data_IF_840150756890
#
_entry.id   IF_840150756890
#
_cell.length_a   1.000
_cell.length_b   1.000
_cell.length_c   1.000
_cell.angle_alpha   90.00
_cell.angle_beta   90.00
_cell.angle_gamma   90.00
#
_symmetry.space_group_name_H-M   'P 1'
#
loop_
_entity.id
_entity.type
_entity.pdbx_description
1 polymer ?
#
# COMPACT_ATOMS: atom_id res chain seq x y z
N UNK A 1 -17.28 -9.58 2.24
CA UNK A 1 -16.65 -10.72 1.92
C UNK A 1 -15.78 -10.60 0.43
N UNK A 2 -16.23 -9.57 -0.50
CA UNK A 2 -15.67 -9.03 -1.65
C UNK A 2 -14.46 -8.95 -2.00
N UNK A 3 -13.42 -8.39 -0.57
CA UNK A 3 -11.77 -7.63 -0.23
C UNK A 3 -11.14 -8.98 -0.54
N UNK A 4 -10.28 -8.63 -0.77
CA UNK A 4 -8.84 -9.98 -1.68
C UNK A 4 -8.29 -10.48 -0.17
N UNK A 5 -7.22 -11.50 -0.54
CA UNK A 5 -6.56 -12.10 0.55
C UNK A 5 -5.60 -10.79 1.03
N UNK A 6 -5.53 -10.27 0.01
CA UNK A 6 -4.10 -9.39 0.32
C UNK A 6 -4.79 -8.21 0.89
N UNK A 7 -5.66 -7.33 0.51
CA UNK A 7 -6.62 -6.27 1.08
C UNK A 7 -6.98 -6.77 2.45
N UNK A 8 -7.23 -7.73 2.98
CA UNK A 8 -7.58 -8.38 4.03
C UNK A 8 -6.38 -8.36 5.09
N UNK A 9 -4.87 -8.84 4.84
CA UNK A 9 -4.03 -8.67 5.24
C UNK A 9 -3.54 -7.18 5.77
N UNK A 10 -3.72 -6.48 4.77
CA UNK A 10 -3.22 -4.92 4.17
C UNK A 10 -4.10 -4.51 5.73
N UNK A 11 -5.58 -4.59 5.53
CA UNK A 11 -5.89 -4.02 6.35
C UNK A 11 -6.00 -4.31 7.91
N UNK A 12 -5.46 -5.56 8.06
CA UNK A 12 -4.99 -6.79 9.35
C UNK A 12 -3.68 -5.82 10.06
N UNK A 13 -2.61 -5.50 8.91
CA UNK A 13 -1.24 -4.62 9.32
C UNK A 13 -1.13 -3.45 9.50
N UNK A 14 -2.33 -2.65 9.30
CA UNK A 14 -2.40 -1.42 8.83
C UNK A 14 -3.53 -0.82 10.61
N UNK A 15 -4.12 -2.23 10.60
CA UNK A 15 -5.06 -1.80 12.09
C UNK A 15 -3.98 -1.47 13.27
N UNK A 16 -2.70 -2.49 13.49
CA UNK A 16 -1.47 -1.41 14.50
C UNK A 16 -1.11 -0.19 14.76
N UNK A 17 -0.90 0.50 13.18
CA UNK A 17 -0.93 1.73 12.74
C UNK A 17 -1.40 2.38 13.57
N UNK A 18 -2.90 2.08 13.86
CA UNK A 18 -4.27 3.05 14.32
C UNK A 18 -4.08 2.87 15.67
N UNK A 19 -3.16 2.04 16.45
CA UNK A 19 -2.98 1.89 17.80
C UNK A 19 -3.88 0.55 18.27
N UNK A 20 -4.35 -0.20 17.43
CA UNK A 20 -5.09 -1.36 17.74
C UNK A 20 -3.88 -2.55 18.15
N UNK A 21 -3.93 -3.42 18.80
CA UNK A 21 -2.90 -4.56 19.26
C UNK A 21 -3.34 -5.60 18.35
N UNK A 22 -4.02 -5.91 17.36
CA UNK A 22 -4.50 -6.83 16.35
C UNK A 22 -5.09 -6.10 15.89
N UNK A 23 -5.44 -7.05 14.10
CA UNK A 23 -6.46 -7.21 13.34
C UNK A 23 -6.35 -8.28 12.94
N UNK A 24 -8.59 -8.27 12.96
CA UNK A 24 -8.42 -10.05 12.68
C UNK A 24 -10.25 -9.52 11.67
N UNK A 25 -10.05 -10.16 10.85
CA UNK A 25 -11.26 -10.82 9.69
C UNK A 25 -11.67 -12.45 9.97
N UNK A 26 -12.45 -12.75 9.93
CA UNK A 26 -13.62 -13.76 10.05
C UNK A 26 -12.85 -14.61 8.21
N UNK A 27 -12.83 -15.93 8.94
CA UNK A 27 -12.57 -16.93 7.22
C UNK A 27 -13.64 -16.80 6.99
N UNK A 28 -13.77 -17.05 5.67
CA UNK A 28 -14.32 -17.38 4.55
C UNK A 28 -14.23 -18.12 3.57
N UNK A 29 -15.21 -18.08 2.53
CA UNK A 29 -14.83 -19.64 1.22
C UNK A 29 -13.16 -18.68 0.76
N UNK A 30 -12.90 -17.33 0.76
CA UNK A 30 -11.68 -17.01 0.22
C UNK A 30 -10.82 -17.31 0.83
N UNK A 31 -10.53 -16.97 2.25
CA UNK A 31 -9.81 -17.50 2.91
C UNK A 31 -9.37 -19.04 2.89
N UNK A 32 -10.64 -19.73 2.78
CA UNK A 32 -10.40 -21.46 2.31
C UNK A 32 -9.91 -21.35 1.43
N UNK A 33 -9.99 -21.42 0.14
CA UNK A 33 -9.13 -20.82 -1.10
C UNK A 33 -7.78 -20.77 -0.92
N UNK A 34 -7.70 -19.38 -0.80
CA UNK A 34 -5.97 -19.10 -0.21
C UNK A 34 -5.22 -20.15 0.38
N UNK A 35 -5.84 -20.37 1.46
CA UNK A 35 -5.23 -21.40 2.50
C UNK A 35 -4.65 -22.73 1.84
N UNK A 36 -6.08 -23.24 1.02
CA UNK A 36 -5.95 -24.67 0.22
C UNK A 36 -4.64 -25.70 -0.56
N UNK A 37 -4.28 -26.13 -0.36
CA UNK A 37 -2.67 -26.92 -1.18
C UNK A 37 -1.85 -26.15 -0.97
N UNK A 38 -1.40 -25.02 0.04
CA UNK A 38 -0.23 -24.38 0.30
C UNK A 38 0.28 -25.84 1.39
N UNK A 39 2.00 -25.60 1.11
CA UNK A 39 2.74 -26.89 2.00
C UNK A 39 2.33 -27.26 3.40
N UNK A 40 1.94 -26.01 4.43
CA UNK A 40 1.77 -26.20 5.98
C UNK A 40 0.13 -26.49 6.02
N UNK A 41 -0.88 -26.55 4.87
CA UNK A 41 -1.87 -26.68 5.34
C UNK A 41 -2.40 -28.45 5.41
N UNK A 42 -3.15 -27.90 5.92
CA UNK A 42 -3.64 -29.40 6.53
C UNK A 42 -4.63 -30.09 5.14
N UNK A 43 -4.36 -31.39 4.90
CA UNK A 43 -4.44 -32.44 4.05
C UNK A 43 -5.81 -32.97 3.83
N UNK A 44 -6.25 -33.70 3.15
CA UNK A 44 -7.28 -34.97 3.62
C UNK A 44 -8.64 -34.51 4.29
N UNK A 45 -8.59 -35.66 5.29
CA UNK A 45 -9.51 -35.61 6.52
C UNK A 45 -9.01 -34.59 7.39
N UNK A 46 -8.17 -33.77 7.53
CA UNK A 46 -8.11 -32.73 8.47
C UNK A 46 -8.27 -31.62 7.94
N UNK A 47 -7.88 -31.48 6.65
CA UNK A 47 -8.71 -30.23 5.90
C UNK A 47 -9.98 -30.12 6.11
N UNK A 48 -10.37 -30.70 6.10
CA UNK A 48 -11.99 -31.18 6.19
C UNK A 48 -13.11 -30.75 7.76
N UNK A 49 -11.96 -31.40 8.71
CA UNK A 49 -11.96 -30.84 10.09
C UNK A 49 -11.66 -29.06 10.73
N UNK A 50 -10.72 -28.77 9.67
CA UNK A 50 -10.19 -27.52 9.75
C UNK A 50 -11.35 -26.80 9.16
N UNK A 51 -11.89 -27.34 8.16
CA UNK A 51 -12.65 -26.18 7.45
C UNK A 51 -13.71 -25.85 8.23
N UNK A 52 -14.10 -27.58 8.77
CA UNK A 52 -15.55 -27.25 9.47
C UNK A 52 -15.51 -26.39 10.55
N UNK A 53 -14.46 -26.13 11.75
CA UNK A 53 -14.10 -25.46 12.74
C UNK A 53 -13.75 -24.04 12.55
N UNK A 54 -12.85 -23.78 11.03
CA UNK A 54 -12.67 -22.32 10.85
C UNK A 54 -14.23 -21.77 10.07
N UNK A 55 -15.40 -22.55 9.55
CA UNK A 55 -16.31 -21.81 9.38
C UNK A 55 -17.04 -21.18 10.82
N UNK A 56 -16.64 -21.85 11.95
CA UNK A 56 -17.14 -21.37 13.37
C UNK A 56 -16.35 -19.56 13.60
N UNK A 57 -15.54 -19.39 13.12
CA UNK A 57 -14.95 -18.36 13.56
C UNK A 57 -15.36 -17.09 13.06
N UNK A 58 -15.96 -16.60 13.61
CA UNK A 58 -16.98 -15.24 13.57
C UNK A 58 -17.36 -14.90 14.38
N UNK A 59 -17.97 -13.59 14.34
CA UNK A 59 -18.09 -12.53 15.35
C UNK A 59 -19.48 -13.50 15.99
N UNK A 60 -19.50 -13.27 17.09
CA UNK A 60 -20.89 -13.73 18.21
C UNK A 60 -21.72 -12.90 17.88
N UNK A 61 -23.00 -13.20 17.23
CA UNK A 61 -24.33 -12.63 17.06
C UNK A 61 -24.72 -11.21 18.58
N UNK A 62 -24.50 -11.85 19.45
CA UNK A 62 -24.49 -11.00 21.02
C UNK A 62 -23.24 -9.87 21.14
N UNK A 63 -22.13 -9.83 20.55
CA UNK A 63 -20.67 -9.28 20.78
C UNK A 63 -21.17 -7.62 20.80
N UNK A 64 -20.92 -7.75 21.73
CA UNK A 64 -20.89 -5.69 22.14
C UNK A 64 -19.23 -5.40 21.87
N UNK A 65 -19.41 -4.03 21.28
CA UNK A 65 -17.93 -3.35 20.64
C UNK A 65 -18.10 -2.43 21.39
N UNK A 66 -16.65 -1.71 21.63
CA UNK A 66 -16.45 -0.13 22.24
C UNK A 66 -16.60 0.90 21.28
N UNK A 67 -16.66 0.19 19.71
CA UNK A 67 -17.14 1.21 19.05
C UNK A 67 -16.65 0.66 17.72
N UNK A 68 -17.59 0.69 16.87
CA UNK A 68 -18.40 0.32 15.52
C UNK A 68 -18.27 1.52 14.57
N UNK A 69 -17.56 1.59 13.44
CA UNK A 69 -17.19 2.57 12.08
C UNK A 69 -17.80 1.80 11.07
N UNK A 70 -18.80 2.07 10.25
CA UNK A 70 -19.24 1.55 9.51
C UNK A 70 -19.21 2.55 8.00
N UNK A 71 -18.47 2.02 7.09
CA UNK A 71 -17.69 2.70 5.71
C UNK A 71 -18.50 1.96 4.42
N UNK A 72 -19.04 2.75 3.79
CA UNK A 72 -19.52 2.34 2.41
C UNK A 72 -18.16 2.35 1.19
N UNK A 73 -17.74 1.36 1.01
CA UNK A 73 -16.37 1.46 -0.14
C UNK A 73 -16.53 1.69 -1.30
N UNK A 74 -17.71 2.05 -1.54
CA UNK A 74 -18.00 2.97 -2.84
C UNK A 74 -17.68 4.39 -2.68
N UNK A 75 -17.53 4.66 -1.53
CA UNK A 75 -17.27 5.86 -1.65
C UNK A 75 -16.02 6.40 -1.04
N UNK A 76 -15.27 4.93 -0.84
CA UNK A 76 -13.82 5.34 -0.88
C UNK A 76 -12.52 5.25 -2.08
N UNK A 77 -12.41 6.72 -2.29
CA UNK A 77 -11.68 6.64 -3.52
C UNK A 77 -9.76 5.98 -3.41
N UNK A 78 -8.85 6.39 -3.91
CA UNK A 78 -7.39 6.41 -3.99
C UNK A 78 -7.20 6.76 -2.58
N UNK A 79 -6.56 6.77 -1.72
CA UNK A 79 -6.17 7.76 -0.90
C UNK A 79 -4.53 7.43 -0.79
N UNK A 80 -4.03 8.87 -0.22
CA UNK A 80 -2.63 9.29 0.24
C UNK A 80 -2.44 9.35 1.24
N UNK A 81 -1.20 9.67 2.02
CA UNK A 81 -0.55 10.60 3.28
C UNK A 81 -0.13 11.89 3.09
N UNK A 82 -0.67 12.76 4.16
CA UNK A 82 -0.23 14.07 3.47
C UNK A 82 0.40 14.59 4.64
N UNK A 83 1.01 14.14 5.65
CA UNK A 83 1.84 14.17 6.94
C UNK A 83 2.90 13.05 6.90
N UNK A 84 2.96 12.79 8.58
CA UNK A 84 4.22 11.95 9.22
C UNK A 84 3.77 10.87 10.12
N UNK A 85 2.70 10.41 9.97
CA UNK A 85 1.91 9.47 10.17
C UNK A 85 0.69 8.59 8.94
N UNK A 86 0.27 7.69 9.25
CA UNK A 86 -0.82 6.81 8.75
C UNK A 86 -2.18 7.31 8.70
N UNK A 87 -2.25 8.44 9.93
CA UNK A 87 -3.15 8.62 10.32
C UNK A 87 -3.97 10.23 9.59
N UNK A 88 -2.81 10.79 9.30
CA UNK A 88 -2.55 12.04 7.84
C UNK A 88 -2.94 11.46 7.21
N UNK A 89 -3.94 10.69 6.72
CA UNK A 89 -4.33 10.46 5.09
C UNK A 89 -5.26 11.07 4.56
N UNK A 90 -5.90 11.41 3.33
CA UNK A 90 -6.89 11.89 2.54
C UNK A 90 -6.71 11.76 1.23
N UNK A 91 -8.44 11.11 0.75
CA UNK A 91 -8.40 11.11 -0.41
C UNK A 91 -7.28 11.81 -1.48
N UNK A 92 -7.03 11.15 -2.91
CA UNK A 92 -6.57 11.79 -3.92
C UNK A 92 -6.61 12.69 -4.71
N UNK A 93 -8.02 12.90 -4.24
CA UNK A 93 -8.66 14.41 -5.09
C UNK A 93 -8.83 15.61 -4.50
N UNK A 94 -8.82 15.57 -3.56
CA UNK A 94 -9.13 15.90 -1.89
C UNK A 94 -7.94 17.35 -1.73
N UNK A 95 -8.41 18.19 -1.06
CA UNK A 95 -6.86 19.30 -0.58
C UNK A 95 -6.98 18.49 1.26
N UNK A 96 -5.43 19.25 1.50
CA UNK A 96 -4.92 18.93 3.13
C UNK A 96 -5.99 19.48 4.22
N UNK A 97 -6.47 18.75 4.65
CA UNK A 97 -7.46 19.86 5.43
C UNK A 97 -6.71 20.41 6.54
N UNK A 98 -7.64 21.29 7.40
CA UNK A 98 -7.39 22.22 8.01
C UNK A 98 -7.23 21.83 9.38
N UNK A 99 -6.05 22.26 10.05
CA UNK A 99 -5.76 21.73 11.70
C UNK A 99 -6.92 21.37 12.43
N UNK A 100 -8.08 21.55 12.66
CA UNK A 100 -9.05 21.23 12.96
C UNK A 100 -9.84 19.97 12.29
N UNK A 101 -9.43 19.33 11.09
CA UNK A 101 -10.28 18.73 11.06
C UNK A 101 -9.20 17.39 10.60
N UNK A 102 -8.07 17.73 10.56
CA UNK A 102 -6.73 16.82 10.55
C UNK A 102 -6.50 15.37 11.17
N UNK A 103 -7.48 15.35 12.42
CA UNK A 103 -7.45 14.07 13.33
C UNK A 103 -6.08 14.13 14.24
N UNK A 104 -5.55 14.98 13.85
CA UNK A 104 -4.22 15.20 15.15
C UNK A 104 -3.95 16.36 15.82
N UNK A 105 -3.19 16.61 16.84
CA UNK A 105 -3.20 17.71 17.75
C UNK A 105 -2.59 18.42 16.88
N UNK A 106 -2.99 20.05 16.94
CA UNK A 106 -2.81 21.17 16.08
C UNK A 106 -0.97 21.52 15.89
N UNK A 107 -0.41 21.33 17.28
CA UNK A 107 1.21 21.24 17.35
C UNK A 107 1.73 20.18 16.18
N UNK A 108 1.23 19.07 16.45
CA UNK A 108 1.69 17.76 15.31
C UNK A 108 1.26 18.13 14.24
N UNK A 109 0.07 18.40 13.77
CA UNK A 109 -0.34 18.87 12.32
C UNK A 109 0.48 19.60 12.06
N UNK A 110 0.97 20.99 13.12
CA UNK A 110 1.52 22.24 12.18
C UNK A 110 3.55 21.45 11.94
N UNK A 111 4.01 21.03 12.67
CA UNK A 111 5.89 19.99 12.86
C UNK A 111 5.13 18.78 11.56
N UNK A 112 4.28 18.44 10.96
CA UNK A 112 4.15 17.21 10.29
C UNK A 112 3.67 17.96 8.55
N UNK A 113 2.98 19.34 8.54
CA UNK A 113 3.32 19.87 7.37
C UNK A 113 4.35 21.02 7.12
N UNK A 114 5.25 21.12 8.07
CA UNK A 114 6.71 21.70 8.43
C UNK A 114 7.48 20.77 7.43
N UNK A 115 7.74 19.70 8.28
CA UNK A 115 8.57 18.31 7.76
C UNK A 115 8.58 18.21 6.20
N UNK A 116 6.95 18.20 5.84
CA UNK A 116 6.73 17.58 4.53
C UNK A 116 6.73 18.87 3.30
N UNK A 117 6.82 20.33 3.90
CA UNK A 117 6.53 21.06 3.04
C UNK A 117 5.23 21.08 2.47
N UNK A 118 4.36 21.25 2.76
CA UNK A 118 3.08 21.31 2.46
C UNK A 118 2.57 22.58 3.35
N UNK A 119 1.12 23.48 2.37
CA UNK A 119 0.08 23.73 3.30
C UNK A 119 -1.08 23.59 3.35
N UNK A 120 -1.56 23.92 4.18
CA UNK A 120 -3.53 23.88 4.21
C UNK A 120 -4.23 24.14 3.01
N UNK A 121 -4.61 23.45 2.54
CA UNK A 121 -5.13 23.28 1.59
C UNK A 121 -4.84 22.86 -0.16
N UNK A 122 -3.01 22.50 0.33
CA UNK A 122 -2.58 22.42 -1.07
C UNK A 122 -3.25 21.14 -1.48
N UNK A 123 -3.38 20.84 -2.92
CA UNK A 123 -3.67 19.20 -3.26
C UNK A 123 -2.71 18.55 -3.65
N UNK A 124 -2.55 17.32 -3.01
CA UNK A 124 -1.22 16.25 -3.70
C UNK A 124 -1.65 16.00 -5.08
N UNK A 125 -2.56 16.04 -5.95
CA UNK A 125 -2.35 15.70 -7.53
C UNK A 125 -1.56 17.09 -8.24
N UNK A 126 -0.79 16.42 -8.80
CA UNK A 126 0.16 17.07 -9.71
C UNK A 126 2.19 17.15 -8.65
N UNK A 127 1.66 16.80 -7.71
CA UNK A 127 2.98 17.25 -6.98
C UNK A 127 3.94 16.06 -7.42
N UNK A 128 5.28 16.71 -7.83
CA UNK A 128 6.57 16.34 -8.40
C UNK A 128 7.00 15.15 -7.25
N UNK A 129 7.06 14.08 -7.53
CA UNK A 129 8.02 12.40 -7.47
C UNK A 129 9.35 11.96 -7.45
N UNK A 130 9.88 12.14 -6.36
CA UNK A 130 11.45 11.64 -6.79
C UNK A 130 11.91 10.43 -7.13
N UNK A 131 11.11 9.89 -6.19
CA UNK A 131 10.76 8.13 -5.61
C UNK A 131 9.82 7.79 -5.73
N UNK A 132 9.72 6.54 -5.90
CA UNK A 132 9.01 5.14 -6.01
C UNK A 132 9.30 3.88 -5.18
N UNK A 133 8.35 3.12 -4.09
CA UNK A 133 9.23 2.17 -3.98
C UNK A 133 7.43 1.36 -3.10
N UNK A 134 7.54 -0.01 -4.28
CA UNK A 134 6.88 -0.63 -4.13
C UNK A 134 7.10 -2.49 -3.28
N UNK A 135 6.72 -2.55 -2.30
CA UNK A 135 7.34 -3.07 -1.45
C UNK A 135 6.76 -3.46 0.01
N UNK A 136 7.25 -3.91 1.01
CA UNK A 136 6.91 -4.14 2.66
C UNK A 136 6.28 -5.52 2.88
N UNK A 137 6.21 -5.74 4.07
CA UNK A 137 4.80 -6.41 4.68
C UNK A 137 3.52 -6.29 4.11
N UNK A 138 3.71 -5.04 4.15
CA UNK A 138 2.02 -4.29 3.27
C UNK A 138 1.81 -4.96 2.17
N UNK A 139 2.40 -4.49 1.02
CA UNK A 139 2.03 -4.50 -0.24
C UNK A 139 3.57 -4.81 -1.06
N UNK A 140 3.82 -5.63 -0.62
CA UNK A 140 4.95 -6.65 -1.30
C UNK A 140 4.50 -8.15 -1.51
N UNK A 141 3.20 -8.46 -2.14
CA UNK A 141 2.70 -9.76 -2.74
C UNK A 141 2.50 -9.91 -3.74
N UNK A 142 2.38 -10.72 -4.36
CA UNK A 142 2.10 -11.03 -5.88
C UNK A 142 1.29 -10.51 -6.71
N UNK A 143 -0.13 -9.96 -5.76
CA UNK A 143 -1.22 -9.30 -6.37
C UNK A 143 -0.98 -7.96 -6.23
N UNK A 144 -0.04 -7.44 -5.26
CA UNK A 144 0.24 -6.10 -5.33
C UNK A 144 1.16 -6.07 -6.61
N UNK A 145 1.83 -7.21 -7.25
CA UNK A 145 3.28 -6.93 -8.34
C UNK A 145 2.43 -6.75 -9.54
N UNK A 146 1.22 -7.83 -9.29
CA UNK A 146 0.25 -8.14 -10.73
C UNK A 146 -0.53 -6.33 -10.96
N UNK A 147 -0.89 -5.62 -10.51
CA UNK A 147 -1.74 -4.64 -10.39
C UNK A 147 -0.45 -3.59 -10.57
N UNK A 148 -0.02 -3.25 -10.24
CA UNK A 148 1.23 -2.47 -10.42
C UNK A 148 2.03 -2.70 -12.11
N UNK A 149 1.97 -3.99 -12.48
CA UNK A 149 2.52 -4.41 -13.79
C UNK A 149 1.60 -4.04 -14.97
N UNK A 150 0.31 -4.15 -14.86
CA UNK A 150 -0.84 -4.24 -15.46
C UNK A 150 -1.01 -2.71 -15.70
N UNK A 151 -0.80 -1.29 -14.56
CA UNK A 151 -1.18 -0.36 -14.97
C UNK A 151 -0.10 0.28 -15.65
N UNK A 152 1.40 -0.03 -15.57
CA UNK A 152 2.77 0.40 -16.42
C UNK A 152 2.52 -0.74 -17.75
N UNK A 153 1.81 -1.45 -17.81
CA UNK A 153 2.08 -2.53 -19.07
C UNK A 153 1.96 -1.25 -20.56
N UNK A 154 3.13 -1.22 -21.21
CA UNK A 154 3.28 -0.08 -22.44
C UNK A 154 3.75 0.69 -22.54
N UNK A 155 3.49 1.39 -20.95
CA UNK A 155 4.00 2.85 -20.38
C UNK A 155 5.51 3.11 -20.04
N UNK A 156 6.07 3.85 -20.00
CA UNK A 156 7.45 4.31 -19.00
C UNK A 156 7.65 5.22 -18.37
N UNK A 157 8.22 4.56 -17.29
CA UNK A 157 8.57 5.33 -16.02
C UNK A 157 9.46 6.80 -16.35
N UNK A 158 8.26 7.68 -15.66
CA UNK A 158 9.01 8.61 -15.84
C UNK A 158 10.65 8.78 -15.90
N UNK A 159 11.74 9.32 -16.16
CA UNK A 159 12.97 9.37 -16.52
C UNK A 159 13.24 9.81 -14.96
N UNK A 160 13.55 10.70 -14.40
CA UNK A 160 13.70 11.46 -13.18
C UNK A 160 13.41 10.75 -11.88
N UNK A 161 12.65 9.70 -12.34
CA UNK A 161 11.93 8.56 -11.01
C UNK A 161 12.79 7.70 -10.59
N UNK A 162 13.24 7.53 -9.46
CA UNK A 162 13.67 6.42 -8.99
C UNK A 162 12.95 5.50 -8.57
N UNK A 163 12.82 4.04 -9.32
CA UNK A 163 11.49 3.02 -8.27
C UNK A 163 12.20 2.06 -8.31
N UNK A 164 12.06 1.68 -6.59
CA UNK A 164 12.52 0.48 -5.78
C UNK A 164 11.08 -0.77 -6.01
N UNK A 165 11.19 -1.57 -6.57
CA UNK A 165 10.44 -2.98 -6.52
C UNK A 165 10.63 -3.77 -5.81
N UNK A 166 10.46 -4.05 -4.52
CA UNK A 166 10.88 -5.37 -3.89
C UNK A 166 9.49 -6.28 -3.44
N UNK A 167 10.29 -7.31 -3.55
CA UNK A 167 9.44 -8.59 -3.34
C UNK A 167 9.64 -8.76 -1.92
N UNK A 168 8.59 -8.91 -1.41
CA UNK A 168 8.02 -9.38 0.05
C UNK A 168 8.59 -11.05 0.75
N UNK A 169 9.23 -11.96 -0.60
CA UNK A 169 9.89 -12.88 -0.48
C UNK A 169 10.48 -13.67 -1.47
N UNK A 170 11.08 -14.69 -1.60
CA UNK A 170 12.04 -15.35 -2.52
C UNK A 170 10.23 -16.15 -3.26
N UNK A 171 9.13 -16.68 -2.43
CA UNK A 171 8.22 -17.15 -3.23
C UNK A 171 7.61 -15.69 -4.42
N UNK A 172 7.35 -14.36 -3.93
CA UNK A 172 6.99 -13.58 -4.91
C UNK A 172 7.73 -13.04 -5.44
N UNK A 173 9.13 -13.41 -5.64
CA UNK A 173 10.19 -12.84 -7.11
C UNK A 173 10.07 -13.86 -7.83
N UNK A 174 9.90 -15.29 -7.15
CA UNK A 174 9.60 -16.45 -8.09
C UNK A 174 8.92 -16.31 -9.17
N UNK A 175 7.36 -15.89 -8.43
CA UNK A 175 6.37 -15.97 -9.31
C UNK A 175 6.39 -14.57 -10.09
N UNK A 176 6.62 -13.28 -9.77
CA UNK A 176 6.93 -12.33 -10.71
C UNK A 176 7.83 -12.75 -11.73
N UNK A 177 8.59 -13.16 -11.96
CA UNK A 177 9.49 -14.13 -12.67
C UNK A 177 8.69 -15.22 -13.85
N UNK A 178 7.66 -16.08 -13.12
CA UNK A 178 7.28 -17.42 -13.77
C UNK A 178 6.49 -16.98 -14.35
N UNK A 179 5.53 -15.71 -14.17
CA UNK A 179 4.17 -15.11 -14.76
C UNK A 179 4.51 -14.02 -15.42
N UNK A 180 5.92 -13.69 -16.08
CA UNK A 180 6.68 -12.94 -17.04
C UNK A 180 6.37 -11.25 -16.62
N UNK A 181 5.89 -10.69 -15.37
CA UNK A 181 5.50 -9.84 -14.74
C UNK A 181 7.13 -8.77 -15.21
N UNK A 182 8.04 -9.50 -14.73
CA UNK A 182 9.75 -8.93 -14.67
C UNK A 182 10.08 -8.58 -15.91
N UNK A 183 9.95 -8.98 -17.20
CA UNK A 183 9.36 -8.39 -18.65
C UNK A 183 8.64 -7.29 -18.97
N UNK A 184 7.76 -7.10 -18.45
CA UNK A 184 7.08 -5.63 -18.35
C UNK A 184 7.59 -4.87 -17.79
N UNK A 185 8.09 -4.77 -16.46
CA UNK A 185 8.42 -4.30 -15.62
C UNK A 185 9.86 -3.16 -16.07
N UNK A 186 10.39 -4.54 -16.66
CA UNK A 186 12.01 -4.36 -17.49
C UNK A 186 11.55 -3.29 -18.55
N UNK A 187 10.85 -3.65 -19.41
CA UNK A 187 10.38 -2.74 -20.42
C UNK A 187 10.20 -1.34 -20.23
N UNK A 188 9.24 -1.61 -19.06
CA UNK A 188 8.61 -0.04 -18.39
C UNK A 188 9.38 0.84 -17.64
N UNK A 189 11.12 -0.03 -17.75
CA UNK A 189 12.14 0.84 -17.30
C UNK A 189 12.40 0.77 -15.57
N UNK A 190 11.39 -0.44 -15.05
CA UNK A 190 11.60 -0.77 -13.53
C UNK A 190 12.73 -1.65 -12.99
N UNK A 191 13.23 -1.70 -12.67
CA UNK A 191 14.48 -2.90 -11.73
C UNK A 191 13.82 -3.36 -10.33
N UNK A 192 13.84 -4.73 -10.31
CA UNK A 192 13.47 -5.61 -9.41
C UNK A 192 14.63 -5.50 -8.56
N UNK A 193 14.38 -4.92 -7.33
CA UNK A 193 15.55 -5.76 -6.15
C UNK A 193 15.40 -6.94 -5.73
N UNK A 194 16.48 -7.60 -4.89
CA UNK A 194 16.06 -8.05 -4.00
C UNK A 194 15.38 -8.45 -2.85
N UNK A 195 14.77 -9.39 -2.56
CA UNK A 195 13.75 -9.37 -1.59
C UNK A 195 14.01 -9.45 -0.04
N UNK A 196 13.14 -8.22 0.38
CA UNK A 196 13.84 -8.00 1.83
C UNK A 196 13.11 -6.36 2.05
N UNK A 197 13.38 -5.67 3.24
CA UNK A 197 12.90 -4.80 3.49
C UNK A 197 13.11 -2.99 3.14
N UNK A 198 14.76 -3.27 2.73
CA UNK A 198 15.00 -1.82 1.07
C UNK A 198 14.89 -0.66 1.96
N UNK A 199 14.14 0.30 1.46
CA UNK A 199 13.97 0.93 1.63
C UNK A 199 12.88 1.87 2.57
N UNK A 200 12.08 0.69 2.89
CA UNK A 200 11.03 0.39 3.80
C UNK A 200 11.61 0.57 5.46
N UNK A 201 12.70 0.99 5.72
CA UNK A 201 14.02 1.34 7.05
C UNK A 201 14.70 1.22 6.92
N UNK A 202 15.10 1.90 5.55
CA UNK A 202 16.28 2.24 5.34
C UNK A 202 17.48 2.12 6.22
N UNK A 203 17.72 0.74 6.66
CA UNK A 203 18.57 0.53 7.51
C UNK A 203 19.69 -0.08 6.91
N UNK A 204 19.72 -0.14 5.21
CA UNK A 204 20.73 0.01 3.98
C UNK A 204 21.16 0.57 3.68
N UNK A 205 21.80 0.72 2.26
CA UNK A 205 22.27 1.74 1.37
C UNK A 205 21.09 2.63 0.69
N UNK A 206 20.18 2.02 0.62
CA UNK A 206 18.40 1.72 -0.08
C UNK A 206 17.97 3.10 0.85
N UNK A 207 18.37 4.73 1.14
CA UNK A 207 18.12 5.76 1.82
C UNK A 207 17.54 6.84 0.40
N UNK A 208 16.51 7.33 1.02
CA UNK A 208 15.84 8.48 0.43
C UNK A 208 16.53 9.94 0.29
N UNK A 209 17.15 10.53 -0.37
CA UNK A 209 17.45 11.72 0.37
C UNK A 209 16.94 12.98 0.91
N UNK A 210 17.33 13.48 1.59
CA UNK A 210 16.61 15.08 2.73
C UNK A 210 16.02 15.43 1.56
N UNK A 211 14.70 16.34 1.91
CA UNK A 211 13.90 16.83 0.75
C UNK A 211 13.45 16.10 -0.36
N UNK A 212 13.86 14.86 -0.84
CA UNK A 212 12.90 14.26 -1.59
C UNK A 212 12.05 13.59 -1.70
N UNK A 213 10.94 13.54 -2.49
CA UNK A 213 9.59 13.15 -2.15
C UNK A 213 9.43 11.53 -2.80
N UNK A 214 8.56 10.65 -1.94
CA UNK A 214 8.62 9.33 -2.17
C UNK A 214 6.81 8.84 -1.97
N UNK A 215 6.26 8.21 -3.47
CA UNK A 215 5.18 7.42 -3.13
C UNK A 215 5.80 6.19 -2.76
N UNK A 216 5.29 5.90 -1.35
CA UNK A 216 5.57 4.03 -1.08
C UNK A 216 4.24 3.67 -0.39
N UNK A 217 4.30 2.35 -0.63
CA UNK A 217 3.27 1.10 -0.27
C UNK A 217 3.96 0.66 0.56
N UNK A 218 4.61 1.21 1.58
CA UNK A 218 5.05 1.04 3.19
C UNK A 218 3.63 1.27 3.92
N UNK A 219 3.96 1.17 5.52
CA UNK A 219 3.16 1.06 6.53
C UNK A 219 3.55 2.64 7.19
N UNK A 220 4.52 2.57 6.88
CA UNK A 220 4.99 4.05 8.07
C UNK A 220 5.53 5.20 7.25
N UNK A 221 5.28 6.38 8.10
CA UNK A 221 5.98 7.59 7.38
C UNK A 221 6.56 8.28 7.89
N UNK A 222 6.87 8.36 9.41
CA UNK A 222 7.45 9.20 10.28
C UNK A 222 8.91 9.62 9.97
N UNK A 223 8.97 10.52 10.43
CA UNK A 223 10.44 11.43 10.02
C UNK A 223 11.51 10.80 10.02
N UNK A 224 12.07 10.53 8.78
CA UNK A 224 13.28 9.59 8.83
C UNK A 224 13.27 8.61 8.18
N UNK A 225 12.05 7.77 8.28
CA UNK A 225 11.45 6.41 8.18
C UNK A 225 12.26 5.93 6.84
N UNK A 226 12.13 6.18 5.46
CA UNK A 226 13.11 6.19 4.21
C UNK A 226 14.67 6.78 4.36
N UNK A 227 15.01 7.35 5.35
CA UNK A 227 16.42 8.13 4.88
C UNK A 227 16.11 9.66 5.74
N UNK A 228 17.04 9.92 6.15
CA UNK A 228 16.84 11.17 6.88
C UNK A 228 16.48 12.62 6.09
N UNK A 229 15.67 13.58 6.77
CA UNK A 229 15.16 14.24 5.63
C UNK A 229 14.36 13.87 4.19
N UNK A 230 13.99 12.53 4.35
CA UNK A 230 12.94 11.86 3.61
C UNK A 230 11.26 12.20 3.49
N UNK A 231 10.56 12.88 2.55
CA UNK A 231 9.38 12.99 2.53
C UNK A 231 8.42 12.41 2.38
N UNK A 232 8.26 10.77 2.87
CA UNK A 232 7.37 10.28 2.37
C UNK A 232 5.21 9.67 2.10
N UNK A 233 5.29 9.62 1.53
CA UNK A 233 3.85 9.57 0.93
C UNK A 233 3.07 8.26 0.85
N UNK A 234 2.50 7.68 2.01
CA UNK A 234 2.05 6.65 1.78
C UNK A 234 0.60 6.56 0.53
N UNK A 235 0.72 5.17 -0.49
CA UNK A 235 -0.53 4.88 -0.88
C UNK A 235 -0.38 3.51 -1.69
N UNK A 236 -1.70 3.32 -2.23
CA UNK A 236 -1.93 1.90 -2.23
C UNK A 236 -0.64 1.78 -3.88
N UNK A 237 -0.18 0.56 -4.00
CA UNK A 237 0.30 0.13 -5.59
C UNK A 237 0.02 1.05 -6.50
N UNK A 238 -1.62 0.77 -6.91
CA UNK A 238 -1.72 1.81 -8.47
C UNK A 238 -1.76 3.13 -8.47
N UNK A 239 -1.63 3.43 -7.16
CA UNK A 239 -1.35 4.91 -6.78
C UNK A 239 0.31 4.91 -7.50
N UNK A 240 1.10 4.25 -6.51
CA UNK A 240 2.90 4.61 -6.89
C UNK A 240 2.93 4.21 -8.49
N UNK A 241 2.65 3.09 -9.07
CA UNK A 241 2.65 3.23 -10.10
C UNK A 241 2.06 4.46 -11.43
N UNK A 242 0.79 4.49 -10.94
CA UNK A 242 0.80 5.89 -11.69
C UNK A 242 1.79 6.96 -11.29
N UNK A 243 2.11 7.46 -10.20
CA UNK A 243 3.44 8.41 -10.37
C UNK A 243 4.47 8.17 -10.48
N UNK A 244 4.60 6.25 -10.49
CA UNK A 244 6.28 6.39 -11.20
C UNK A 244 6.01 6.74 -12.92
N UNK A 245 4.99 6.56 -13.62
CA UNK A 245 4.78 6.55 -14.90
C UNK A 245 5.01 8.06 -15.14
N UNK A 246 4.24 8.60 -14.38
CA UNK A 246 3.84 10.74 -15.11
C UNK A 246 5.32 11.41 -13.87
N UNK A 247 5.44 10.42 -13.19
CA UNK A 247 6.52 11.27 -12.18
C UNK A 247 5.78 12.40 -11.22
N UNK A 248 5.04 12.52 -11.07
CA UNK A 248 3.54 13.02 -10.28
C UNK A 248 2.87 12.57 -9.49
N UNK A 249 2.12 12.66 -8.26
CA UNK A 249 1.10 12.63 -7.58
C UNK A 249 -0.38 12.60 -8.21
N UNK A 250 -0.38 11.17 -9.05
CA UNK A 250 -1.52 11.20 -9.69
C UNK A 250 -2.83 9.93 -9.67
N UNK A 251 -4.03 10.57 -9.86
CA UNK A 251 -4.89 9.25 -9.68
C UNK A 251 -4.62 8.07 -10.56
N UNK A 252 -4.48 7.10 -10.26
CA UNK A 252 -4.31 5.87 -11.41
C UNK A 252 -5.65 5.43 -12.00
N UNK A 253 -7.20 5.40 -11.62
CA UNK A 253 -7.93 5.70 -12.16
C UNK A 253 -7.97 6.47 -13.71
N UNK A 254 -7.49 7.55 -13.69
CA UNK A 254 -7.24 8.06 -15.30
C UNK A 254 -6.34 7.87 -16.03
N UNK A 255 -5.47 6.86 -15.48
CA UNK A 255 -4.37 5.82 -16.53
C UNK A 255 -5.02 4.54 -16.82
N UNK A 256 -6.10 4.19 -16.12
CA UNK A 256 -6.77 3.08 -16.17
C UNK A 256 -8.20 3.08 -17.16
N UNK A 257 -8.89 4.15 -17.07
CA UNK A 257 -9.88 4.75 -18.42
C UNK A 257 -9.39 5.08 -19.82
N UNK A 258 -7.93 5.27 -19.76
CA UNK A 258 -7.34 5.53 -21.01
C UNK A 258 -7.33 3.77 -21.78
N UNK A 259 -7.70 2.89 -21.44
CA UNK A 259 -7.19 1.65 -22.08
C UNK A 259 -8.41 1.03 -22.35
N UNK A 260 -9.42 1.63 -21.40
CA UNK A 260 -11.10 1.65 -22.35
C UNK A 260 -11.61 1.64 -23.58
N UNK A 261 -10.92 3.28 -23.89
CA UNK A 261 -11.12 3.96 -24.87
C UNK A 261 -10.20 3.90 -26.21
N UNK A 262 -9.31 2.66 -25.81
CA UNK A 262 -8.55 2.73 -27.21
C UNK A 262 -8.79 0.81 -27.79
#
# INVERSE_FOLDING_TARGET
>A
ENMTMEGRMTVCNLSIEMGARGGMMAPDHKTFAYVKGREFAPKGADWDKAMTYWATLHTDADAVFDKELIFDGAEIEPMITYGTNPGMGMGISGAIPSSENAGSGKTTYQKSLAYMDFNEGDSMLGKKVDFVFLGSCTNGRIEDFRAFTDLVRGRKKAPHVTAWLVPGSHKVDSAIRSEGLLEVLHEAGFELREPGCSACLAMNDDKIPAGKYAVSTSNRNFEGRQGPGARTLLASPLVAAAAAVTGEVTDPRKLMQTEMAS
#
